data_IF_710398362669
#
_entry.id   IF_710398362669
#
_cell.length_a   1.000
_cell.length_b   1.000
_cell.length_c   1.000
_cell.angle_alpha   90.00
_cell.angle_beta   90.00
_cell.angle_gamma   90.00
#
_symmetry.space_group_name_H-M   'P 1'
#
loop_
_entity.id
_entity.type
_entity.pdbx_description
1 polymer ?
#
# COMPACT_ATOMS: atom_id res chain seq x y z
N UNK A 1 -5.96 -17.54 -37.01
CA UNK A 1 -6.70 -17.92 -36.08
C UNK A 1 -7.86 -16.81 -35.09
N UNK A 2 -8.95 -16.49 -36.26
CA UNK A 2 -9.92 -15.31 -35.75
C UNK A 2 -10.91 -16.59 -35.07
N UNK A 3 -10.93 -17.20 -34.05
CA UNK A 3 -12.38 -18.05 -33.44
C UNK A 3 -13.05 -17.02 -33.02
N UNK A 4 -14.25 -17.47 -33.86
CA UNK A 4 -15.34 -16.89 -34.13
C UNK A 4 -16.62 -16.79 -32.77
N UNK A 5 -16.24 -17.47 -31.38
CA UNK A 5 -16.27 -17.69 -30.48
C UNK A 5 -16.48 -16.63 -29.23
N UNK A 6 -14.93 -16.40 -29.32
CA UNK A 6 -14.49 -15.12 -28.42
C UNK A 6 -14.93 -13.52 -29.21
N UNK A 7 -15.18 -12.98 -28.03
CA UNK A 7 -15.85 -12.07 -27.72
C UNK A 7 -14.58 -11.14 -27.09
N UNK A 8 -13.44 -9.90 -27.82
CA UNK A 8 -12.51 -9.58 -27.38
C UNK A 8 -13.41 -8.00 -27.27
N UNK A 9 -13.21 -7.72 -26.02
CA UNK A 9 -13.32 -6.49 -25.87
C UNK A 9 -12.12 -5.26 -26.07
N UNK A 10 -12.14 -4.23 -26.80
CA UNK A 10 -10.69 -3.41 -27.10
C UNK A 10 -10.52 -3.00 -25.67
N UNK A 11 -9.41 -2.76 -25.03
CA UNK A 11 -8.53 -1.78 -24.39
C UNK A 11 -9.07 -0.29 -24.46
N UNK A 12 -9.46 0.74 -22.90
CA UNK A 12 -9.53 1.82 -23.03
C UNK A 12 -8.16 2.72 -23.44
N UNK A 13 -7.02 2.10 -22.26
CA UNK A 13 -5.82 2.15 -22.47
C UNK A 13 -4.83 1.32 -21.92
N UNK A 14 -3.94 1.72 -22.50
CA UNK A 14 -2.66 0.51 -22.24
C UNK A 14 -1.85 0.09 -20.92
N UNK A 15 -3.21 0.72 -19.45
CA UNK A 15 -2.99 1.16 -18.46
C UNK A 15 -4.43 0.23 -17.58
N UNK A 16 -5.25 -0.42 -18.49
CA UNK A 16 -6.35 -0.31 -17.74
C UNK A 16 -6.68 -0.89 -16.89
N UNK A 17 -7.32 -0.78 -15.77
CA UNK A 17 -7.81 -0.99 -14.47
C UNK A 17 -9.23 -2.08 -15.06
N UNK A 18 -9.04 -3.54 -14.44
CA UNK A 18 -10.19 -4.58 -15.00
C UNK A 18 -11.17 -4.27 -13.53
N UNK A 19 -10.42 -3.86 -12.35
CA UNK A 19 -11.12 -3.78 -10.95
C UNK A 19 -11.05 -4.85 -9.80
N UNK A 20 -11.50 -4.85 -9.04
CA UNK A 20 -11.72 -6.18 -8.29
C UNK A 20 -12.43 -7.31 -9.21
N UNK A 21 -11.90 -8.67 -8.59
CA UNK A 21 -11.96 -9.79 -9.55
C UNK A 21 -11.05 -11.21 -8.87
N UNK A 22 -12.38 -11.97 -9.38
CA UNK A 22 -11.80 -13.36 -8.99
C UNK A 22 -11.68 -14.19 -10.30
N UNK A 23 -11.93 -13.71 -11.53
CA UNK A 23 -12.31 -14.10 -12.58
C UNK A 23 -10.89 -14.21 -13.39
N UNK A 24 -10.82 -15.23 -14.41
CA UNK A 24 -9.32 -15.29 -15.32
C UNK A 24 -9.85 -14.51 -16.74
N UNK A 25 -8.60 -13.80 -16.42
CA UNK A 25 -8.86 -12.58 -18.19
C UNK A 25 -7.38 -12.83 -19.30
N UNK A 26 -8.03 -12.72 -20.04
CA UNK A 26 -7.18 -13.47 -21.27
C UNK A 26 -6.84 -11.93 -22.43
N UNK A 27 -5.65 -11.55 -22.19
CA UNK A 27 -5.43 -10.16 -23.59
C UNK A 27 -4.12 -10.77 -24.42
N UNK A 28 -5.19 -10.36 -25.28
CA UNK A 28 -4.13 -10.66 -26.84
C UNK A 28 -3.78 -9.07 -27.37
N UNK A 29 -2.71 -9.19 -27.81
CA UNK A 29 -1.86 -8.36 -28.54
C UNK A 29 -0.60 -8.81 -29.27
N UNK A 30 0.00 -7.87 -30.40
CA UNK A 30 0.69 -7.84 -31.30
C UNK A 30 1.84 -6.89 -30.85
N UNK A 31 3.03 -7.66 -31.55
CA UNK A 31 4.20 -6.78 -31.39
C UNK A 31 5.07 -6.85 -33.23
N UNK A 32 5.49 -5.67 -33.57
CA UNK A 32 5.94 -5.67 -34.86
C UNK A 32 7.33 -5.19 -34.30
N UNK A 33 8.72 -5.96 -35.05
CA UNK A 33 9.89 -5.86 -35.08
C UNK A 33 10.18 -5.37 -36.57
N UNK A 34 10.26 -4.21 -36.53
CA UNK A 34 10.11 -4.02 -38.82
C UNK A 34 11.37 -3.50 -39.08
N UNK A 35 12.40 -4.15 -38.13
CA UNK A 35 14.06 -3.63 -38.21
C UNK A 35 14.63 -5.34 -38.68
N UNK A 36 15.96 -5.45 -39.51
CA UNK A 36 16.88 -6.64 -39.67
C UNK A 36 17.44 -6.70 -38.62
N UNK A 37 17.57 -6.83 -36.96
CA UNK A 37 17.67 -7.01 -36.36
C UNK A 37 17.08 -7.43 -35.07
N UNK A 38 17.63 -8.65 -34.67
CA UNK A 38 17.11 -9.41 -33.40
C UNK A 38 16.88 -7.99 -32.20
N UNK A 39 15.15 -7.83 -31.41
CA UNK A 39 15.80 -7.02 -30.73
C UNK A 39 14.67 -7.90 -29.69
N UNK A 40 15.43 -7.47 -28.21
CA UNK A 40 15.25 -7.61 -26.63
C UNK A 40 14.04 -6.76 -25.88
N UNK A 41 13.07 -6.70 -25.47
CA UNK A 41 12.49 -6.06 -24.93
C UNK A 41 11.90 -6.90 -23.50
N UNK A 42 11.76 -5.99 -22.36
CA UNK A 42 11.45 -6.17 -21.03
C UNK A 42 9.78 -5.66 -21.27
N UNK A 43 8.58 -6.42 -21.17
CA UNK A 43 7.18 -6.23 -20.90
C UNK A 43 6.92 -6.01 -19.59
N UNK A 44 6.67 -5.38 -19.00
CA UNK A 44 6.19 -5.55 -18.02
C UNK A 44 4.17 -4.92 -18.15
N UNK A 45 3.89 -6.25 -17.49
CA UNK A 45 2.56 -6.46 -17.60
C UNK A 45 0.91 -6.26 -16.14
N UNK A 46 1.72 -6.24 -15.10
CA UNK A 46 0.47 -6.63 -14.01
C UNK A 46 1.75 -6.18 -12.80
N UNK A 47 0.54 -5.65 -12.46
CA UNK A 47 1.14 -5.37 -10.71
C UNK A 47 1.74 -6.14 -9.95
N UNK A 48 2.82 -6.30 -9.10
CA UNK A 48 3.33 -7.20 -8.00
C UNK A 48 2.72 -8.40 -7.57
N UNK A 49 1.77 -8.10 -6.63
CA UNK A 49 0.68 -8.71 -6.19
C UNK A 49 -0.62 -9.63 -7.02
N UNK A 50 0.27 -9.54 -8.45
CA UNK A 50 -0.80 -10.52 -9.40
C UNK A 50 -0.98 -11.99 -9.13
N UNK A 51 -1.76 -12.45 -8.56
CA UNK A 51 -1.88 -13.66 -8.70
C UNK A 51 -1.13 -14.55 -9.71
N UNK A 52 -0.95 -14.76 -10.60
CA UNK A 52 -1.30 -14.71 -12.00
C UNK A 52 -1.07 -14.18 -13.24
N UNK A 53 0.08 -14.15 -13.76
CA UNK A 53 0.61 -13.42 -14.89
C UNK A 53 1.15 -14.79 -15.79
N UNK A 54 1.09 -15.18 -16.74
CA UNK A 54 1.58 -16.03 -17.61
C UNK A 54 1.56 -15.40 -19.06
N UNK A 55 2.48 -15.61 -19.93
CA UNK A 55 2.71 -14.75 -20.90
C UNK A 55 2.98 -16.17 -22.05
N UNK A 56 2.36 -16.08 -22.97
CA UNK A 56 2.31 -16.51 -24.52
C UNK A 56 2.86 -16.50 -25.39
N UNK A 57 3.94 -16.51 -26.08
CA UNK A 57 4.42 -15.52 -26.97
C UNK A 57 4.75 -17.04 -28.54
N UNK A 58 3.69 -16.47 -29.34
CA UNK A 58 3.21 -17.34 -30.82
C UNK A 58 4.02 -16.06 -31.63
N UNK A 59 5.60 -17.49 -32.28
CA UNK A 59 5.98 -17.23 -33.53
C UNK A 59 6.27 -18.03 -34.25
N UNK A 60 6.10 -18.18 -35.45
CA UNK A 60 5.94 -18.91 -36.86
C UNK A 60 5.07 -19.93 -36.34
N UNK A 61 5.46 -21.14 -35.71
CA UNK A 61 4.73 -22.28 -35.28
C UNK A 61 4.86 -22.82 -33.79
N UNK A 62 5.87 -22.15 -33.00
CA UNK A 62 5.75 -22.44 -31.59
C UNK A 62 5.23 -21.88 -30.64
N UNK A 63 5.13 -22.39 -29.77
CA UNK A 63 4.37 -21.45 -28.25
C UNK A 63 5.20 -21.28 -27.30
N UNK A 64 6.01 -20.02 -27.05
CA UNK A 64 6.94 -19.95 -25.51
C UNK A 64 5.56 -19.49 -24.69
N UNK A 65 5.96 -20.33 -23.16
CA UNK A 65 5.25 -20.12 -21.94
C UNK A 65 6.25 -19.63 -20.63
N UNK A 66 6.44 -18.06 -20.77
CA UNK A 66 6.59 -17.68 -19.31
C UNK A 66 5.95 -17.12 -18.57
N UNK A 67 6.13 -17.49 -16.92
CA UNK A 67 5.57 -17.81 -15.70
C UNK A 67 5.94 -16.64 -14.97
N UNK A 68 4.57 -16.06 -14.50
CA UNK A 68 4.94 -14.58 -13.77
C UNK A 68 3.94 -14.74 -12.64
N UNK A 69 3.77 -13.68 -11.59
CA UNK A 69 2.77 -13.63 -11.11
C UNK A 69 2.96 -13.80 -9.06
N UNK A 70 2.34 -13.71 -8.05
CA UNK A 70 3.22 -13.42 -6.91
C UNK A 70 2.81 -14.67 -5.78
N UNK A 71 1.79 -15.87 -6.82
CA UNK A 71 1.44 -17.29 -6.43
C UNK A 71 2.73 -18.02 -7.18
N UNK A 72 3.74 -17.77 -7.93
CA UNK A 72 4.62 -18.56 -8.67
C UNK A 72 6.12 -17.91 -7.65
N UNK A 73 6.94 -19.15 -7.19
CA UNK A 73 8.01 -18.91 -6.64
C UNK A 73 8.58 -18.37 -7.55
N UNK A 74 9.71 -17.20 -7.29
CA UNK A 74 10.94 -16.50 -7.72
C UNK A 74 11.82 -17.40 -8.92
N UNK A 75 12.35 -17.88 -8.55
CA UNK A 75 13.11 -19.02 -9.26
C UNK A 75 12.21 -19.48 -10.76
N UNK A 76 11.01 -19.39 -10.58
CA UNK A 76 10.37 -20.03 -11.47
C UNK A 76 9.96 -19.29 -12.91
N UNK A 77 10.16 -17.67 -12.17
CA UNK A 77 9.98 -16.54 -12.88
C UNK A 77 11.15 -16.21 -14.19
N UNK A 78 10.36 -16.40 -15.18
CA UNK A 78 11.62 -15.81 -16.26
C UNK A 78 12.68 -14.89 -16.35
N UNK A 79 12.16 -13.63 -15.16
CA UNK A 79 13.05 -12.71 -14.61
C UNK A 79 13.11 -12.17 -13.14
N UNK A 80 14.30 -12.39 -12.55
CA UNK A 80 14.13 -12.20 -11.15
C UNK A 80 13.80 -10.93 -10.66
N UNK A 81 12.59 -10.17 -11.33
CA UNK A 81 12.19 -8.83 -10.52
C UNK A 81 11.01 -8.90 -9.51
N UNK A 82 10.69 -7.76 -9.04
CA UNK A 82 9.58 -7.60 -8.21
C UNK A 82 8.25 -7.20 -8.82
N UNK A 83 8.49 -6.89 -9.97
CA UNK A 83 7.51 -6.49 -10.46
C UNK A 83 7.23 -7.46 -11.77
N UNK A 84 5.85 -7.80 -12.32
CA UNK A 84 5.44 -8.82 -13.14
C UNK A 84 5.92 -8.24 -14.60
N UNK A 85 7.56 -9.07 -15.32
CA UNK A 85 8.29 -8.44 -16.09
C UNK A 85 9.12 -10.09 -17.06
N UNK A 86 8.22 -9.63 -18.57
CA UNK A 86 8.85 -10.93 -19.30
C UNK A 86 9.80 -9.86 -20.27
N UNK A 87 11.33 -11.03 -20.45
CA UNK A 87 11.84 -10.73 -21.26
C UNK A 87 11.90 -11.03 -22.56
N UNK A 88 11.00 -10.85 -23.66
CA UNK A 88 11.02 -11.01 -25.04
C UNK A 88 11.89 -10.46 -26.11
N UNK A 89 11.99 -11.63 -26.89
CA UNK A 89 12.44 -11.35 -28.61
C UNK A 89 11.94 -11.12 -29.12
N UNK A 90 12.11 -10.67 -30.31
CA UNK A 90 11.19 -10.01 -31.45
C UNK A 90 12.11 -10.36 -32.60
N UNK A 91 11.96 -11.43 -33.49
CA UNK A 91 12.79 -11.75 -34.80
C UNK A 91 13.27 -10.47 -35.94
N UNK A 92 13.71 -10.58 -36.36
CA UNK A 92 13.70 -9.43 -37.36
C UNK A 92 12.68 -9.40 -39.07
N UNK A 93 12.07 -8.20 -38.75
CA UNK A 93 11.00 -8.50 -39.77
C UNK A 93 9.67 -8.92 -39.45
N UNK A 94 9.06 -9.40 -38.41
CA UNK A 94 8.03 -9.95 -37.75
C UNK A 94 7.37 -9.09 -36.92
N UNK A 95 5.78 -10.00 -37.46
CA UNK A 95 4.62 -9.99 -36.38
C UNK A 95 4.56 -10.60 -35.44
N UNK A 96 4.43 -11.03 -34.22
CA UNK A 96 4.26 -11.78 -33.06
C UNK A 96 3.17 -11.44 -32.42
N UNK A 97 2.83 -12.47 -31.85
CA UNK A 97 1.16 -12.39 -31.55
C UNK A 97 1.24 -13.19 -29.97
N UNK A 98 0.68 -12.41 -29.04
CA UNK A 98 0.79 -12.48 -27.28
C UNK A 98 -0.54 -12.86 -26.79
N UNK A 99 -0.17 -13.47 -26.03
CA UNK A 99 -1.66 -14.36 -25.00
C UNK A 99 -1.05 -14.20 -23.81
N UNK A 100 -1.64 -13.17 -22.99
CA UNK A 100 -1.11 -12.70 -21.35
C UNK A 100 -2.15 -13.08 -20.63
N UNK A 101 -2.29 -14.38 -19.56
CA UNK A 101 -3.57 -14.95 -18.93
C UNK A 101 -3.13 -14.34 -17.35
N UNK A 102 -4.14 -13.65 -17.00
CA UNK A 102 -4.25 -13.22 -15.67
C UNK A 102 -5.31 -13.64 -14.67
N UNK A 103 -4.84 -13.83 -13.52
CA UNK A 103 -5.60 -14.11 -12.44
C UNK A 103 -5.57 -13.22 -10.77
N UNK A 104 -6.42 -13.12 -10.48
CA UNK A 104 -6.67 -12.52 -8.75
C UNK A 104 -7.36 -12.80 -7.92
N UNK A 105 -7.27 -13.03 -6.69
CA UNK A 105 -7.98 -13.54 -5.44
C UNK A 105 -8.82 -12.82 -5.26
N UNK A 106 -9.10 -11.72 -5.74
CA UNK A 106 -10.33 -10.53 -5.46
C UNK A 106 -9.71 -9.25 -4.99
N UNK A 107 -8.39 -9.11 -4.97
CA UNK A 107 -7.67 -8.14 -5.48
C UNK A 107 -7.88 -7.26 -6.66
N UNK A 108 -7.33 -6.01 -6.88
CA UNK A 108 -7.89 -5.64 -8.55
C UNK A 108 -6.89 -5.68 -9.54
N UNK A 109 -7.01 -6.00 -10.69
CA UNK A 109 -5.84 -5.94 -11.62
C UNK A 109 -5.89 -5.32 -12.43
N UNK A 110 -4.20 -4.40 -12.71
CA UNK A 110 -4.47 -3.39 -13.04
C UNK A 110 -3.29 -3.99 -14.16
N UNK A 111 -3.61 -3.29 -15.65
CA UNK A 111 -2.71 -3.95 -16.97
C UNK A 111 -2.04 -2.77 -17.55
N UNK A 112 -0.81 -2.52 -16.65
CA UNK A 112 0.41 -1.34 -17.37
C UNK A 112 0.82 -2.71 -18.53
N UNK A 113 0.70 -2.34 -19.82
CA UNK A 113 1.55 -2.79 -20.74
C UNK A 113 2.74 -2.11 -21.25
N UNK A 114 3.75 -1.65 -20.78
CA UNK A 114 4.67 -1.19 -21.00
C UNK A 114 5.72 -1.72 -21.91
N UNK A 115 6.60 -1.63 -22.64
CA UNK A 115 7.57 -2.03 -23.31
C UNK A 115 8.82 -1.28 -23.25
N UNK A 116 9.65 -1.80 -22.86
CA UNK A 116 11.13 -1.21 -22.61
C UNK A 116 12.10 -1.84 -23.23
N UNK A 117 13.17 -1.27 -23.80
CA UNK A 117 14.25 -1.74 -23.98
C UNK A 117 15.28 -1.96 -23.03
N UNK A 118 16.35 -2.76 -22.82
CA UNK A 118 16.93 -3.29 -21.66
C UNK A 118 17.73 -1.78 -20.96
N UNK A 119 18.08 -0.94 -21.84
CA UNK A 119 18.65 0.10 -21.01
C UNK A 119 18.01 0.96 -20.61
N UNK A 120 16.47 1.24 -20.87
CA UNK A 120 15.18 2.38 -20.44
C UNK A 120 14.67 1.41 -19.28
N UNK A 121 14.64 -0.20 -19.02
CA UNK A 121 14.29 -0.73 -18.21
C UNK A 121 15.18 -0.96 -16.96
N UNK A 122 16.63 -1.02 -17.47
CA UNK A 122 17.36 -0.30 -15.84
C UNK A 122 17.40 0.56 -15.52
N UNK A 123 17.67 2.04 -16.35
CA UNK A 123 17.01 3.59 -16.30
C UNK A 123 15.74 3.60 -15.26
N UNK A 124 14.72 3.08 -15.54
CA UNK A 124 13.60 2.96 -15.03
C UNK A 124 13.65 1.96 -13.85
N UNK A 125 14.10 1.14 -13.47
CA UNK A 125 14.67 0.26 -11.90
C UNK A 125 15.22 0.91 -11.48
N UNK A 126 16.30 1.62 -11.52
CA UNK A 126 16.95 2.57 -11.05
C UNK A 126 16.47 3.61 -10.02
N UNK A 127 15.50 4.20 -10.93
CA UNK A 127 14.59 5.70 -10.48
C UNK A 127 13.42 4.72 -10.02
N UNK A 128 13.29 3.93 -10.22
CA UNK A 128 12.33 3.42 -8.68
C UNK A 128 12.61 2.98 -7.58
N UNK A 129 13.93 2.44 -7.85
CA UNK A 129 14.48 1.73 -6.42
C UNK A 129 15.24 2.89 -5.10
N UNK A 130 15.55 4.34 -5.99
CA UNK A 130 15.94 5.31 -5.84
C UNK A 130 14.45 5.98 -4.75
N UNK A 131 13.38 5.95 -5.38
CA UNK A 131 12.20 6.86 -5.07
C UNK A 131 11.74 5.77 -3.96
N UNK A 132 11.69 4.11 -3.96
CA UNK A 132 11.50 3.63 -2.79
C UNK A 132 12.29 3.61 -1.84
N UNK A 133 13.83 3.47 -1.77
CA UNK A 133 14.71 3.78 -0.79
C UNK A 133 14.43 5.00 -0.10
N UNK A 134 14.11 6.30 -0.49
CA UNK A 134 13.39 7.37 0.31
C UNK A 134 12.31 7.10 0.64
N UNK A 135 11.26 6.72 0.28
CA UNK A 135 10.02 7.12 0.90
C UNK A 135 10.06 5.47 2.14
N UNK A 136 10.15 4.13 1.88
CA UNK A 136 10.65 3.32 3.12
C UNK A 136 11.86 3.89 4.11
N UNK A 137 12.78 4.52 3.84
CA UNK A 137 13.68 4.74 4.47
C UNK A 137 13.59 5.64 5.69
N UNK A 138 12.09 6.89 5.31
CA UNK A 138 11.45 7.72 5.84
C UNK A 138 10.46 6.96 6.93
N UNK A 139 10.08 6.20 6.24
CA UNK A 139 8.92 5.72 7.37
C UNK A 139 10.04 4.72 8.73
N UNK A 140 10.68 3.82 7.95
CA UNK A 140 11.50 3.30 9.18
C UNK A 140 12.58 3.65 10.07
N UNK A 141 13.24 5.23 9.69
CA UNK A 141 13.17 5.96 10.69
C UNK A 141 12.49 6.60 11.49
N UNK A 142 11.65 7.20 10.90
CA UNK A 142 10.12 7.62 11.85
C UNK A 142 9.94 6.41 12.89
N UNK A 143 9.44 5.65 12.51
CA UNK A 143 8.88 4.07 12.81
C UNK A 143 9.89 4.25 14.59
N UNK A 144 11.39 4.11 13.69
CA UNK A 144 12.15 3.54 14.98
C UNK A 144 12.21 4.73 16.00
N UNK A 145 12.22 6.06 15.79
CA UNK A 145 12.39 7.54 15.94
C UNK A 145 11.04 7.39 17.56
N UNK A 146 10.24 6.84 17.15
CA UNK A 146 8.82 7.63 17.96
C UNK A 146 8.79 5.88 18.80
N UNK A 147 8.73 4.83 18.51
CA UNK A 147 9.50 3.71 19.22
C UNK A 147 10.68 3.93 20.68
N UNK A 148 11.40 4.68 20.10
CA UNK A 148 12.44 5.06 20.72
C UNK A 148 11.99 6.06 21.66
N UNK A 149 10.81 7.34 21.77
CA UNK A 149 9.72 8.18 22.37
C UNK A 149 9.45 7.21 23.23
N UNK A 150 8.47 5.90 22.51
CA UNK A 150 8.12 5.53 23.71
C UNK A 150 8.68 4.80 24.98
N UNK A 151 9.46 5.04 24.21
CA UNK A 151 10.77 3.86 25.65
C UNK A 151 11.28 4.92 26.35
N UNK A 152 11.06 6.26 26.21
CA UNK A 152 12.03 7.40 26.95
C UNK A 152 10.57 8.23 28.27
N UNK A 153 9.94 8.33 27.33
CA UNK A 153 8.50 8.92 27.46
C UNK A 153 7.44 8.00 28.08
N UNK A 154 7.75 6.67 28.03
CA UNK A 154 6.40 5.60 28.37
C UNK A 154 4.79 6.42 27.79
N UNK A 155 4.56 7.16 27.16
CA UNK A 155 3.48 7.70 26.32
C UNK A 155 2.97 6.54 25.72
N UNK A 156 1.76 5.92 25.73
CA UNK A 156 1.15 5.25 24.45
C UNK A 156 0.90 5.48 23.09
N UNK A 157 1.11 6.92 22.71
CA UNK A 157 0.73 7.78 22.09
C UNK A 157 1.87 7.08 20.96
N UNK A 158 2.88 7.19 21.33
CA UNK A 158 4.48 7.13 20.75
C UNK A 158 4.66 5.33 20.01
N UNK A 159 3.64 4.72 21.07
CA UNK A 159 3.69 3.17 20.65
C UNK A 159 2.84 3.34 19.54
N UNK A 160 1.94 3.49 19.55
CA UNK A 160 0.66 3.02 18.36
C UNK A 160 1.22 4.04 16.98
N UNK A 161 1.94 5.08 17.26
CA UNK A 161 2.45 5.93 16.24
C UNK A 161 3.53 5.10 15.53
N UNK A 162 4.47 4.47 16.46
CA UNK A 162 5.46 3.92 15.82
C UNK A 162 5.33 2.95 15.27
N UNK A 163 4.32 1.96 15.39
CA UNK A 163 4.07 0.73 15.22
C UNK A 163 2.73 1.00 13.68
N UNK A 164 1.81 1.92 14.07
CA UNK A 164 1.50 2.73 12.70
C UNK A 164 2.45 2.66 11.07
N UNK A 165 3.45 3.50 11.69
CA UNK A 165 4.47 3.88 10.94
C UNK A 165 4.92 2.37 9.94
N UNK A 166 5.29 1.53 10.99
CA UNK A 166 5.95 0.73 10.45
C UNK A 166 5.20 -0.28 9.39
N UNK A 167 3.77 -0.90 10.42
CA UNK A 167 2.77 -1.31 9.62
C UNK A 167 2.09 -0.76 8.41
N UNK A 168 1.74 0.80 7.98
CA UNK A 168 1.54 0.79 6.71
C UNK A 168 2.55 0.94 5.79
N UNK A 169 4.08 0.98 6.32
CA UNK A 169 5.10 0.82 5.33
C UNK A 169 5.22 -1.05 4.69
N UNK A 170 4.80 -1.45 5.59
CA UNK A 170 5.28 -2.81 5.32
C UNK A 170 4.00 -3.23 4.36
N UNK A 171 2.90 -2.67 4.38
CA UNK A 171 2.01 -2.57 3.27
C UNK A 171 1.67 -2.50 2.14
N UNK A 172 2.57 -0.89 1.97
CA UNK A 172 3.52 -0.60 0.92
C UNK A 172 4.34 -1.20 0.18
N UNK A 173 5.10 -1.88 1.18
CA UNK A 173 6.35 -2.92 0.82
C UNK A 173 5.81 -4.08 0.13
N UNK A 174 4.69 -4.59 0.50
CA UNK A 174 4.15 -5.45 -0.34
C UNK A 174 3.37 -5.30 -1.48
N UNK A 175 2.54 -4.48 -1.18
CA UNK A 175 2.29 -3.94 -2.54
C UNK A 175 3.27 -3.19 -3.66
N UNK A 176 4.14 -3.09 -3.25
CA UNK A 176 5.71 -3.09 -4.47
C UNK A 176 6.53 -4.53 -4.88
N UNK A 177 5.65 -5.83 -4.18
CA UNK A 177 6.60 -6.59 -4.28
C UNK A 177 7.54 -6.58 -3.30
N UNK A 178 8.18 -5.96 -2.60
CA UNK A 178 9.55 -5.70 -1.44
C UNK A 178 9.20 -7.30 -1.05
N UNK A 179 8.42 -7.23 -0.29
CA UNK A 179 7.96 -8.42 0.86
C UNK A 179 7.95 -9.44 0.14
N UNK A 180 7.29 -10.00 -1.24
CA UNK A 180 7.59 -10.98 -2.29
C UNK A 180 9.09 -11.60 -2.31
N UNK A 181 9.73 -10.24 -2.88
CA UNK A 181 11.15 -10.26 -3.27
C UNK A 181 12.37 -10.40 -2.18
N UNK A 182 12.12 -10.10 -0.82
CA UNK A 182 13.14 -10.07 -0.18
C UNK A 182 12.28 -11.04 1.09
N UNK A 183 11.35 -11.26 1.67
CA UNK A 183 11.11 -12.15 2.78
C UNK A 183 10.18 -13.75 2.41
N UNK A 184 9.90 -13.90 1.69
CA UNK A 184 9.01 -14.67 1.04
C UNK A 184 8.62 -15.30 -0.69
N UNK A 185 10.13 -15.31 -1.06
CA UNK A 185 10.59 -15.58 -2.73
C UNK A 185 10.11 -17.17 -2.81
N UNK A 186 9.35 -17.99 -2.38
CA UNK A 186 8.93 -19.34 -2.51
C UNK A 186 7.49 -18.77 -3.00
N UNK A 187 7.15 -17.63 -2.73
CA UNK A 187 5.57 -17.57 -3.02
C UNK A 187 4.71 -18.40 -2.04
N UNK A 188 3.61 -18.60 -2.26
CA UNK A 188 2.51 -19.16 -1.47
C UNK A 188 1.57 -18.67 -0.10
N UNK A 189 0.84 -19.52 0.64
CA UNK A 189 0.28 -18.87 1.89
C UNK A 189 -0.35 -17.67 2.41
N UNK A 190 1.37 -17.46 3.03
CA UNK A 190 1.58 -16.41 3.82
C UNK A 190 1.29 -15.13 2.91
N UNK A 191 2.54 -15.27 1.74
CA UNK A 191 2.82 -14.28 0.78
C UNK A 191 1.28 -13.49 0.66
N UNK A 192 0.36 -14.54 -0.12
CA UNK A 192 -0.90 -13.97 -1.01
C UNK A 192 -1.81 -13.30 0.29
N UNK A 193 -1.73 -13.49 1.91
CA UNK A 193 -2.27 -12.63 2.23
C UNK A 193 -1.61 -11.31 3.13
N UNK A 194 -0.65 -11.18 2.88
CA UNK A 194 0.61 -10.01 3.48
C UNK A 194 -0.34 -8.59 3.01
N UNK A 195 -1.00 -8.62 2.19
CA UNK A 195 -1.28 -7.15 1.67
C UNK A 195 -1.94 -7.18 3.05
N UNK A 196 -3.44 -8.26 3.39
CA UNK A 196 -4.68 -8.09 4.04
C UNK A 196 -4.04 -7.76 5.20
N UNK A 197 -3.25 -8.51 5.74
CA UNK A 197 -2.84 -8.49 7.54
C UNK A 197 -2.06 -7.02 7.18
N UNK A 198 -1.29 -6.98 6.88
CA UNK A 198 -0.79 -5.35 6.89
C UNK A 198 -1.46 -4.16 6.61
N UNK A 199 -2.87 -4.34 6.13
CA UNK A 199 -3.79 -3.31 5.97
C UNK A 199 -4.89 -3.49 6.91
N UNK A 200 -5.01 -4.52 7.32
CA UNK A 200 -5.46 -4.31 8.64
C UNK A 200 -4.74 -4.10 10.05
N UNK A 201 -3.37 -4.53 10.14
CA UNK A 201 -2.91 -3.62 10.85
C UNK A 201 -1.92 -2.32 11.10
N UNK A 202 -2.57 -2.26 9.65
CA UNK A 202 -2.01 -0.45 9.39
C UNK A 202 -3.60 0.54 10.05
N UNK A 203 -4.85 0.08 9.19
CA UNK A 203 -5.71 0.35 10.10
C UNK A 203 -6.12 0.39 11.04
N UNK A 204 -5.58 -0.66 12.14
CA UNK A 204 -5.98 -0.71 13.67
C UNK A 204 -4.78 0.53 13.93
N UNK A 205 -4.13 0.24 13.59
CA UNK A 205 -2.74 1.10 14.38
C UNK A 205 -2.79 2.44 14.21
N UNK A 206 -3.67 2.80 13.42
CA UNK A 206 -3.93 4.74 12.89
C UNK A 206 -5.40 4.64 13.82
N UNK A 207 -6.20 4.05 13.72
CA UNK A 207 -6.92 4.48 14.96
C UNK A 207 -6.56 4.27 16.17
N UNK A 208 -5.80 3.67 16.47
CA UNK A 208 -4.99 3.59 18.19
C UNK A 208 -4.46 4.69 18.24
N UNK A 209 -3.57 4.88 16.84
CA UNK A 209 -3.09 6.25 17.52
C UNK A 209 -4.00 7.68 17.73
N UNK A 210 -5.05 7.73 16.79
CA UNK A 210 -5.49 8.65 17.13
C UNK A 210 -6.32 8.40 18.22
N UNK A 211 -6.89 7.73 18.33
CA UNK A 211 -8.10 7.26 19.59
C UNK A 211 -7.46 8.11 21.18
N UNK A 212 -5.70 8.00 21.05
CA UNK A 212 -4.77 7.99 21.89
C UNK A 212 -4.77 9.27 22.00
N UNK A 213 -4.24 9.78 20.62
CA UNK A 213 -3.63 11.41 20.56
C UNK A 213 -4.84 12.03 20.38
N UNK A 214 -6.01 12.02 20.08
CA UNK A 214 -7.10 12.94 20.72
C UNK A 214 -7.66 12.90 21.76
N UNK A 215 -7.22 11.15 22.61
CA UNK A 215 -7.91 11.30 24.04
C UNK A 215 -9.31 11.00 23.61
N UNK A 216 -9.80 10.16 22.98
CA UNK A 216 -10.85 9.71 22.23
C UNK A 216 -12.32 9.75 23.44
N UNK A 217 -11.41 8.41 24.28
CA UNK A 217 -12.10 8.15 25.30
C UNK A 217 -12.64 9.04 26.49
N UNK A 218 -11.90 9.93 26.76
CA UNK A 218 -12.34 11.11 27.90
C UNK A 218 -12.78 12.41 27.21
N UNK A 219 -12.51 12.79 26.59
CA UNK A 219 -13.43 13.84 25.22
C UNK A 219 -14.52 13.60 24.64
N UNK A 220 -15.17 12.53 23.81
CA UNK A 220 -16.07 11.75 23.66
C UNK A 220 -16.35 10.71 23.28
N UNK A 221 -16.39 10.16 24.45
CA UNK A 221 -17.13 8.60 24.63
C UNK A 221 -17.79 7.85 24.03
N UNK A 222 -19.04 8.70 23.14
CA UNK A 222 -20.21 8.11 22.31
C UNK A 222 -19.48 7.76 21.07
N UNK A 223 -18.44 8.53 20.22
CA UNK A 223 -17.87 8.18 19.07
C UNK A 223 -16.73 7.12 19.40
N UNK A 224 -16.11 6.96 20.73
CA UNK A 224 -15.13 5.75 21.42
C UNK A 224 -16.40 4.42 21.52
N UNK A 225 -17.35 4.44 21.28
CA UNK A 225 -18.06 3.40 20.97
C UNK A 225 -17.93 2.80 19.33
N UNK A 226 -17.84 4.19 18.46
CA UNK A 226 -17.66 3.63 16.81
C UNK A 226 -16.45 2.80 17.15
N UNK A 227 -15.45 3.39 17.85
CA UNK A 227 -13.82 2.79 17.43
C UNK A 227 -13.99 1.28 18.00
N UNK A 228 -14.58 1.39 18.94
CA UNK A 228 -14.73 -0.04 19.47
C UNK A 228 -15.45 -0.89 18.56
N UNK A 229 -16.55 -0.50 17.71
CA UNK A 229 -17.21 -1.74 16.68
C UNK A 229 -16.12 -1.76 15.65
N UNK A 230 -15.66 -0.88 14.94
CA UNK A 230 -14.74 -0.74 14.53
C UNK A 230 -13.47 -2.01 14.87
N UNK A 231 -13.23 -1.76 16.21
CA UNK A 231 -11.51 -2.43 16.32
C UNK A 231 -12.26 -4.61 16.26
N UNK A 232 -13.38 -4.49 16.89
CA UNK A 232 -14.48 -5.64 16.70
C UNK A 232 -14.44 -6.81 15.29
N UNK A 233 -14.17 -5.78 14.23
CA UNK A 233 -14.81 -5.94 12.97
C UNK A 233 -13.42 -6.01 12.11
N UNK A 234 -12.11 -5.16 12.16
CA UNK A 234 -10.79 -5.43 12.00
C UNK A 234 -10.11 -7.33 12.88
N UNK A 235 -11.04 -7.30 14.25
CA UNK A 235 -10.60 -8.55 14.46
C UNK A 235 -11.27 -9.58 14.04
N UNK A 236 -12.63 -9.53 13.60
CA UNK A 236 -13.51 -10.70 12.63
C UNK A 236 -12.43 -10.70 11.36
N UNK A 237 -12.36 -9.41 10.59
CA UNK A 237 -11.61 -9.66 9.30
C UNK A 237 -10.42 -10.18 8.96
N UNK A 238 -9.23 -10.05 10.36
CA UNK A 238 -8.11 -10.61 10.97
C UNK A 238 -8.24 -12.38 10.74
N UNK A 239 -9.00 -12.66 11.48
CA UNK A 239 -9.81 -14.00 11.76
C UNK A 239 -9.91 -14.56 10.14
N UNK A 240 -10.76 -14.07 9.12
CA UNK A 240 -11.36 -14.60 7.65
C UNK A 240 -10.00 -14.75 6.82
N UNK A 241 -9.37 -14.14 7.46
CA UNK A 241 -7.96 -13.83 6.52
C UNK A 241 -7.22 -15.86 6.63
N UNK A 242 -7.75 -15.91 7.29
CA UNK A 242 -7.09 -17.45 7.60
C UNK A 242 -7.82 -18.65 7.36
N UNK A 243 -9.34 -18.33 7.41
CA UNK A 243 -10.20 -19.35 7.01
C UNK A 243 -10.02 -20.40 6.23
N UNK A 244 -10.41 -19.41 5.35
CA UNK A 244 -10.43 -20.00 3.37
C UNK A 244 -10.15 -18.93 2.24
N UNK A 245 -9.71 -19.98 1.00
CA UNK A 245 -9.74 -19.18 0.13
C UNK A 245 -11.34 -17.71 -0.09
N UNK A 246 -12.06 -18.70 -0.72
CA UNK A 246 -13.46 -17.55 -0.34
C UNK A 246 -13.89 -16.98 0.50
N UNK A 247 -13.19 -17.43 1.79
CA UNK A 247 -13.65 -16.17 3.08
C UNK A 247 -12.57 -15.12 2.58
N UNK A 248 -11.12 -15.25 1.73
CA UNK A 248 -9.93 -14.31 2.07
C UNK A 248 -10.75 -12.89 0.80
N UNK A 249 -11.28 -13.66 0.35
CA UNK A 249 -12.07 -12.86 -1.77
C UNK A 249 -13.06 -11.80 -0.88
N UNK A 250 -14.03 -12.65 -0.21
CA UNK A 250 -14.78 -11.54 0.68
C UNK A 250 -13.95 -10.28 1.88
N UNK A 251 -12.72 -10.78 2.07
CA UNK A 251 -12.36 -10.08 3.17
C UNK A 251 -11.56 -8.92 2.49
N UNK A 252 -11.31 -8.33 1.10
CA UNK A 252 -11.20 -7.40 0.53
C UNK A 252 -11.86 -6.27 0.63
N UNK A 253 -13.19 -6.67 -0.01
CA UNK A 253 -14.21 -5.15 -0.01
C UNK A 253 -14.69 -4.83 1.33
N UNK A 254 -15.01 -5.87 2.45
CA UNK A 254 -15.43 -5.40 3.56
C UNK A 254 -14.04 -4.85 4.50
N UNK A 255 -12.72 -5.14 4.08
CA UNK A 255 -11.52 -4.15 4.34
C UNK A 255 -11.63 -2.28 3.99
N UNK A 256 -11.90 -2.43 2.26
CA UNK A 256 -11.70 -1.48 1.99
C UNK A 256 -12.91 -0.64 2.88
N UNK A 257 -14.50 -0.85 2.52
CA UNK A 257 -15.29 -0.09 3.61
C UNK A 257 -15.35 0.00 4.93
N UNK A 258 -14.35 -1.11 5.95
CA UNK A 258 -14.28 -0.72 7.25
C UNK A 258 -13.00 0.23 7.04
N UNK A 259 -11.69 0.51 6.31
CA UNK A 259 -11.29 1.53 6.22
C UNK A 259 -11.71 3.08 5.52
N UNK A 260 -12.48 3.17 5.14
CA UNK A 260 -13.25 4.10 4.53
C UNK A 260 -14.28 4.58 6.10
N UNK A 261 -15.20 3.78 6.53
CA UNK A 261 -15.68 3.72 8.03
C UNK A 261 -14.35 4.58 9.05
N UNK A 262 -13.02 3.98 8.87
CA UNK A 262 -12.26 4.10 10.03
C UNK A 262 -11.73 5.75 9.73
N UNK A 263 -11.60 6.33 8.31
CA UNK A 263 -11.55 7.58 8.11
C UNK A 263 -11.94 8.50 8.39
N UNK A 264 -13.39 8.17 8.07
CA UNK A 264 -15.01 9.06 8.50
C UNK A 264 -14.98 9.28 9.64
N UNK A 265 -14.68 7.89 10.79
CA UNK A 265 -14.85 8.14 11.82
C UNK A 265 -13.69 9.42 12.12
N UNK A 266 -12.36 9.20 12.24
CA UNK A 266 -11.27 10.03 12.53
C UNK A 266 -11.67 11.55 11.88
N UNK A 267 -12.06 11.83 10.53
CA UNK A 267 -12.91 13.19 10.18
C UNK A 267 -14.05 13.51 11.24
N UNK A 268 -14.98 12.74 11.39
CA UNK A 268 -15.81 12.93 12.23
C UNK A 268 -15.58 13.43 13.85
N UNK A 269 -14.57 12.84 14.16
CA UNK A 269 -13.77 13.08 15.54
C UNK A 269 -13.15 14.63 15.22
N UNK A 270 -12.48 14.96 14.33
CA UNK A 270 -12.04 16.20 14.36
C UNK A 270 -12.93 17.28 13.66
N UNK A 271 -13.93 17.19 13.25
CA UNK A 271 -14.94 18.10 13.32
C UNK A 271 -15.32 18.28 14.87
N UNK A 272 -15.73 17.61 14.80
CA UNK A 272 -16.63 17.31 16.39
C UNK A 272 -16.03 18.20 17.46
N UNK A 273 -14.70 17.96 17.52
CA UNK A 273 -13.50 18.49 18.33
C UNK A 273 -13.18 19.66 18.17
N UNK A 274 -13.54 20.53 16.95
CA UNK A 274 -13.46 21.48 16.24
C UNK A 274 -14.64 22.19 16.66
N UNK A 275 -15.58 21.64 15.94
CA UNK A 275 -17.15 22.02 16.77
C UNK A 275 -17.42 22.74 18.05
N UNK A 276 -16.51 21.69 18.96
CA UNK A 276 -16.74 21.97 20.91
C UNK A 276 -15.45 22.76 21.16
N UNK A 277 -14.92 23.63 19.90
CA UNK A 277 -13.58 24.51 20.29
C UNK A 277 -12.59 23.74 21.33
N UNK A 278 -12.57 22.18 20.97
CA UNK A 278 -11.49 21.82 21.68
C UNK A 278 -9.86 22.03 20.91
N UNK A 279 -8.87 22.52 21.60
CA UNK A 279 -7.69 22.42 21.08
C UNK A 279 -7.14 21.15 20.43
N UNK A 280 -7.20 21.46 19.36
CA UNK A 280 -6.10 20.24 18.49
C UNK A 280 -5.01 20.82 17.72
N UNK A 281 -3.93 19.74 17.56
CA UNK A 281 -2.56 20.55 17.11
C UNK A 281 -2.65 20.52 15.64
N UNK A 282 -2.51 21.85 14.70
CA UNK A 282 -2.81 21.99 13.60
C UNK A 282 -2.10 20.73 12.87
N UNK A 283 -0.92 20.40 13.32
CA UNK A 283 -0.37 19.49 12.37
C UNK A 283 -0.81 18.16 11.63
N UNK A 284 -1.22 18.09 12.97
CA UNK A 284 -2.37 16.57 13.28
C UNK A 284 -3.38 16.48 12.00
N UNK A 285 -4.26 17.81 11.95
CA UNK A 285 -5.01 17.84 10.86
C UNK A 285 -4.86 17.65 9.61
N UNK A 286 -3.39 18.78 9.29
CA UNK A 286 -2.99 18.32 7.86
C UNK A 286 -2.67 17.06 7.81
N UNK A 287 -2.17 16.40 8.42
CA UNK A 287 -1.55 15.37 8.42
C UNK A 287 -2.25 14.32 7.84
N UNK A 288 -3.82 14.32 8.55
CA UNK A 288 -5.22 13.22 7.96
C UNK A 288 -5.41 13.85 6.43
N UNK A 289 -5.05 15.11 6.03
CA UNK A 289 -5.96 16.00 4.92
C UNK A 289 -4.99 14.99 3.83
N UNK A 290 -3.88 14.89 3.66
CA UNK A 290 -2.89 14.44 3.22
C UNK A 290 -3.11 13.13 3.20
N UNK A 291 -3.21 12.45 3.90
CA UNK A 291 -3.62 10.87 3.93
C UNK A 291 -5.00 10.75 2.86
N UNK A 292 -5.82 11.68 3.11
CA UNK A 292 -7.25 11.69 2.75
C UNK A 292 -6.84 11.94 1.12
N UNK A 293 -6.12 13.07 0.96
CA UNK A 293 -5.38 13.32 -0.76
C UNK A 293 -5.26 12.05 -1.14
N UNK A 294 -4.15 11.36 -0.52
CA UNK A 294 -3.55 10.87 -1.50
C UNK A 294 -4.00 9.16 -1.28
N UNK A 295 -5.47 8.91 -0.59
CA UNK A 295 -6.10 7.86 -0.30
C UNK A 295 -6.87 8.47 -1.57
N UNK A 296 -7.49 9.27 -2.02
CA UNK A 296 -8.49 9.70 -3.07
C UNK A 296 -7.79 9.52 -3.83
N UNK A 297 -6.27 9.94 -4.50
CA UNK A 297 -5.88 10.07 -5.61
C UNK A 297 -5.32 8.35 -6.21
N UNK A 298 -5.58 7.45 -5.00
CA UNK A 298 -5.50 6.02 -5.13
C UNK A 298 -6.82 5.30 -5.69
N UNK A 299 -7.92 5.74 -4.98
CA UNK A 299 -9.16 5.28 -5.24
C UNK A 299 -9.67 5.53 -6.44
N UNK A 300 -9.74 7.03 -7.09
CA UNK A 300 -9.55 7.53 -8.26
C UNK A 300 -8.65 6.86 -9.67
N UNK A 301 -7.29 6.21 -9.13
CA UNK A 301 -6.74 5.67 -10.31
C UNK A 301 -7.35 3.96 -10.33
N UNK A 302 -7.73 3.42 -9.24
CA UNK A 302 -8.40 2.47 -9.54
C UNK A 302 -9.76 2.24 -9.85
N UNK A 303 -10.07 3.36 -10.63
CA UNK A 303 -11.95 3.70 -10.98
C UNK A 303 -11.21 4.08 -12.23
N UNK A 304 -10.24 4.06 -12.63
CA UNK A 304 -9.55 4.50 -14.15
C UNK A 304 -10.06 5.88 -14.45
N UNK A 305 -10.38 6.80 -13.56
CA UNK A 305 -10.84 8.26 -13.68
C UNK A 305 -9.16 9.19 -13.67
N UNK A 306 -8.33 8.75 -13.66
CA UNK A 306 -7.27 9.26 -13.34
C UNK A 306 -5.89 8.65 -14.60
N UNK A 307 -4.92 10.02 -15.05
CA UNK A 307 -4.19 9.23 -15.85
C UNK A 307 -3.26 8.66 -15.32
N UNK A 308 -2.78 7.39 -15.82
CA UNK A 308 -1.82 6.45 -14.96
C UNK A 308 -0.22 6.88 -15.03
N UNK A 309 -0.08 8.02 -14.48
CA UNK A 309 1.27 8.79 -14.22
C UNK A 309 2.14 8.21 -12.77
N UNK A 310 3.64 8.80 -12.92
CA UNK A 310 3.74 8.45 -11.89
C UNK A 310 3.85 9.07 -10.30
N UNK A 311 2.76 10.06 -10.89
CA UNK A 311 1.83 10.80 -9.57
C UNK A 311 0.77 10.30 -8.78
N UNK A 312 0.01 9.92 -9.83
CA UNK A 312 -1.27 8.82 -9.53
C UNK A 312 -1.05 7.89 -8.94
N UNK A 313 -0.38 6.66 -9.58
CA UNK A 313 0.33 5.15 -9.48
C UNK A 313 0.76 5.56 -7.68
N UNK A 314 1.70 6.50 -7.54
CA UNK A 314 1.83 6.70 -6.08
C UNK A 314 1.68 7.73 -5.19
N UNK A 315 0.28 7.91 -5.37
CA UNK A 315 -0.50 9.27 -4.72
C UNK A 315 -0.54 8.67 -3.59
N UNK A 316 -0.82 7.10 -2.62
CA UNK A 316 -0.99 6.89 -1.52
C UNK A 316 0.29 7.28 -0.69
N UNK A 317 1.48 6.85 -1.46
CA UNK A 317 2.98 7.10 -1.12
C UNK A 317 2.79 8.39 -0.76
N UNK A 318 2.66 9.64 -1.60
CA UNK A 318 2.90 10.91 -1.38
C UNK A 318 2.15 10.99 -0.21
N UNK A 319 0.91 10.62 -0.08
CA UNK A 319 -0.61 11.19 1.12
C UNK A 319 0.37 10.44 2.26
N UNK A 320 0.95 9.42 2.52
CA UNK A 320 1.17 8.58 3.53
C UNK A 320 2.71 9.48 3.72
N UNK A 321 3.74 9.79 3.43
CA UNK A 321 4.85 10.15 3.34
C UNK A 321 4.22 11.81 3.84
N UNK A 322 3.68 12.20 3.15
CA UNK A 322 3.38 13.88 3.95
C UNK A 322 2.90 13.38 5.20
N UNK A 323 1.88 13.13 5.09
CA UNK A 323 1.22 12.38 6.55
C UNK A 323 2.18 12.33 7.56
N UNK A 324 2.73 11.72 7.62
CA UNK A 324 4.32 11.07 8.34
C UNK A 324 4.58 12.17 9.01
N UNK A 325 5.06 13.23 8.01
CA UNK A 325 6.25 14.23 8.02
C UNK A 325 5.32 14.86 9.37
N UNK A 326 3.98 15.59 8.75
CA UNK A 326 3.07 16.59 9.37
C UNK A 326 2.90 15.58 10.76
N UNK A 327 2.44 14.72 10.71
CA UNK A 327 1.99 13.46 12.26
C UNK A 327 3.61 13.77 13.33
N UNK A 328 4.87 13.65 12.69
CA UNK A 328 5.76 13.81 13.32
C UNK A 328 6.09 15.46 13.81
N UNK A 329 5.74 16.18 13.18
CA UNK A 329 5.57 17.60 13.62
C UNK A 329 4.87 18.10 15.24
N UNK A 330 3.69 17.19 14.75
CA UNK A 330 2.44 17.12 15.91
C UNK A 330 2.66 16.50 16.57
N UNK A 331 3.06 14.94 16.73
CA UNK A 331 4.22 14.42 17.81
C UNK A 331 5.70 15.07 18.54
N UNK A 332 6.16 16.01 17.68
CA UNK A 332 7.24 16.94 18.45
C UNK A 332 6.54 17.89 19.12
N UNK A 333 5.40 18.57 18.52
CA UNK A 333 4.79 19.69 19.93
C UNK A 333 4.18 18.64 21.14
N UNK A 334 3.57 17.66 21.15
CA UNK A 334 3.32 16.51 22.14
C UNK A 334 4.81 16.20 23.26
N UNK A 335 5.58 15.81 22.03
CA UNK A 335 6.93 15.65 22.98
C UNK A 335 7.65 17.02 23.91
N UNK A 336 7.17 18.22 23.50
CA UNK A 336 7.54 19.37 23.97
C UNK A 336 6.84 19.80 25.29
N UNK A 337 5.45 19.66 25.16
CA UNK A 337 4.42 19.93 26.27
C UNK A 337 4.77 18.83 27.45
N UNK A 338 4.78 17.37 27.02
CA UNK A 338 5.13 16.11 27.89
C UNK A 338 6.38 16.60 29.08
N UNK A 339 7.19 17.01 28.13
CA UNK A 339 8.79 17.80 28.86
C UNK A 339 8.03 18.89 29.83
N UNK A 340 7.64 20.24 29.21
CA UNK A 340 7.27 21.29 30.12
C UNK A 340 6.64 20.87 31.58
N UNK A 341 5.35 20.05 30.78
CA UNK A 341 4.42 19.72 32.52
C UNK A 341 5.22 18.82 32.91
N UNK A 342 6.33 17.90 33.05
CA UNK A 342 7.41 17.06 33.66
C UNK A 342 7.98 17.85 34.32
N UNK A 343 8.67 19.25 34.18
CA UNK A 343 9.93 20.12 34.65
C UNK A 343 8.77 20.93 35.48
N UNK A 344 7.54 21.44 35.22
CA UNK A 344 6.63 22.07 35.72
C UNK A 344 6.83 21.46 37.15
N UNK A 345 6.04 20.06 37.04
CA UNK A 345 5.70 18.82 38.41
C UNK A 345 6.53 18.88 39.69
N UNK A 346 8.12 18.91 38.74
CA UNK A 346 9.36 18.56 39.72
C UNK A 346 9.92 20.24 40.31
N UNK A 347 9.34 21.13 39.70
CA UNK A 347 9.55 22.48 40.16
C UNK A 347 8.74 22.49 41.62
N UNK A 348 7.58 22.14 40.90
CA UNK A 348 6.22 22.02 42.39
C UNK A 348 6.56 21.12 43.14
N UNK A 349 7.18 19.81 43.05
CA UNK A 349 7.50 19.36 44.10
C UNK A 349 8.85 19.29 45.14
N UNK A 350 9.35 20.01 44.20
CA UNK A 350 11.32 20.90 45.01
C UNK A 350 10.76 21.72 46.20
N UNK A 351 9.82 22.37 45.49
CA UNK A 351 9.44 24.03 46.31
C UNK A 351 8.27 22.82 47.61
N UNK A 352 7.56 22.06 47.79
CA UNK A 352 6.84 21.50 48.42
C UNK A 352 8.04 20.89 49.30
N UNK A 353 9.31 20.23 48.91
CA UNK A 353 10.16 19.40 49.73
C UNK A 353 10.99 20.51 50.94
N UNK A 354 10.74 22.01 50.10
CA UNK A 354 11.87 22.90 50.83
C UNK A 354 10.73 23.77 51.88
N UNK A 355 9.45 23.76 51.53
CA UNK A 355 8.36 23.93 52.53
C UNK A 355 8.42 23.21 53.82
N UNK A 356 8.26 22.05 53.64
CA UNK A 356 8.45 20.60 54.89
C UNK A 356 9.95 21.23 55.49
N UNK A 357 10.62 21.00 54.80
CA UNK A 357 12.17 21.67 55.91
C UNK A 357 12.22 22.25 56.09
N UNK A 358 11.60 23.08 56.11
CA UNK A 358 11.62 24.54 56.99
C UNK A 358 10.63 24.39 58.06
#
# INVERSE_FOLDING_TARGET
>A
MNNSDLNYKSLDSENHSIGFTSNNFWLRFSLENSTNQEKEYYLETARPITDIANLYQIYSHSISEFKSGDQIPKWERQVDHRSTVFKISLEPNSIEQFYLHLSSDGETINLPLKLYSETEFLVENYKQQLFMGFFYGILFLAGLVYLFFYRSLKEKTFFYYGIYVFSIGLMQATLDGLIFQYVFPQAGYINSRMVMITALLSNLFLLKYCEHFLKIKVFQPKLFKGFKAVYVIIAALFVMVFISKTTLEYTYPISNVNGLVSLLLILGTIGLMRAKKQKIDPYFSIGIFFLVIGLLGFVMNNLSLLPNNFFVLNSAKFGTGFEVVFLSLSMSNLIRKLRLEKEESQELALKKSEEISQ
#
